data_IF_428179556346
#
_entry.id   IF_428179556346
#
_cell.length_a   1.000
_cell.length_b   1.000
_cell.length_c   1.000
_cell.angle_alpha   90.00
_cell.angle_beta   90.00
_cell.angle_gamma   90.00
#
_symmetry.space_group_name_H-M   'P 1'
#
loop_
_entity.id
_entity.type
_entity.pdbx_description
1 polymer ?
#
# COMPACT_ATOMS: atom_id res chain seq x y z
N UNK A 1 -20.71 37.92 18.56
CA UNK A 1 -19.71 38.01 18.87
C UNK A 1 -18.99 37.02 18.00
N UNK A 2 -18.37 37.56 16.77
CA UNK A 2 -17.95 36.83 15.75
C UNK A 2 -17.28 36.03 15.59
N UNK A 3 -17.19 34.85 15.56
CA UNK A 3 -15.83 33.92 15.74
C UNK A 3 -14.99 33.77 14.22
N UNK A 4 -14.13 34.07 14.00
CA UNK A 4 -13.34 33.67 12.75
C UNK A 4 -12.52 32.94 12.40
N UNK A 5 -13.17 31.85 11.86
CA UNK A 5 -12.03 30.76 11.54
C UNK A 5 -10.55 30.95 10.52
N UNK A 6 -9.72 30.50 11.44
CA UNK A 6 -8.84 30.60 10.66
C UNK A 6 -8.32 29.13 9.89
N UNK A 7 -8.12 29.21 8.69
CA UNK A 7 -7.41 28.03 7.48
C UNK A 7 -6.44 28.02 8.05
N UNK A 8 -5.70 27.11 8.85
CA UNK A 8 -4.22 26.88 8.25
C UNK A 8 -3.48 26.31 6.91
N UNK A 9 -3.40 26.78 6.54
CA UNK A 9 -3.14 26.18 4.95
C UNK A 9 -1.78 25.56 4.99
N UNK A 10 -1.07 24.09 5.19
CA UNK A 10 -0.23 23.59 5.43
C UNK A 10 0.40 23.78 3.95
N UNK A 11 1.57 24.65 3.18
CA UNK A 11 2.24 24.36 2.46
C UNK A 11 3.61 23.66 2.63
N UNK A 12 3.38 22.39 1.54
CA UNK A 12 4.61 21.24 1.06
C UNK A 12 5.41 21.79 0.21
N UNK A 13 6.62 22.27 0.68
CA UNK A 13 7.73 22.40 -0.25
C UNK A 13 8.07 21.15 -0.69
N UNK A 14 8.02 20.95 -2.19
CA UNK A 14 8.53 20.11 -2.86
C UNK A 14 10.19 20.61 -3.53
N UNK A 15 11.13 19.90 -3.18
CA UNK A 15 12.13 20.34 -3.58
C UNK A 15 12.47 19.53 -5.33
N UNK A 16 12.02 19.90 -6.45
CA UNK A 16 13.01 19.15 -7.44
C UNK A 16 14.27 19.27 -7.50
N UNK A 17 15.06 18.65 -8.01
CA UNK A 17 16.35 18.02 -7.96
C UNK A 17 16.48 18.16 -9.66
N UNK A 18 16.75 19.06 -10.48
CA UNK A 18 17.00 19.08 -12.11
C UNK A 18 18.43 18.48 -11.80
N UNK A 19 18.38 17.52 -12.27
CA UNK A 19 19.94 16.36 -12.96
C UNK A 19 20.28 17.26 -14.02
N UNK A 20 21.26 17.75 -14.43
CA UNK A 20 21.68 18.90 -15.95
C UNK A 20 22.22 17.36 -16.03
N UNK A 21 22.47 16.99 -17.49
CA UNK A 21 23.28 15.56 -18.32
C UNK A 21 23.78 17.09 -19.35
N UNK A 22 25.41 17.00 -19.20
CA UNK A 22 26.25 17.22 -19.92
C UNK A 22 26.63 16.86 -21.10
N UNK A 23 26.28 17.85 -21.87
CA UNK A 23 26.37 17.08 -23.16
C UNK A 23 28.19 17.08 -23.69
N UNK A 24 28.19 15.51 -24.34
CA UNK A 24 29.79 15.72 -24.23
C UNK A 24 29.39 15.73 -26.15
N UNK A 25 30.74 16.81 -26.87
CA UNK A 25 31.31 17.05 -27.78
C UNK A 25 31.60 15.81 -29.19
N UNK A 26 30.98 15.80 -30.19
CA UNK A 26 31.66 15.13 -31.47
C UNK A 26 32.90 15.41 -31.96
N UNK A 27 33.52 14.46 -31.76
CA UNK A 27 34.96 14.87 -32.51
C UNK A 27 35.03 13.45 -33.64
N UNK A 28 34.66 14.04 -35.23
CA UNK A 28 35.11 13.26 -35.97
C UNK A 28 36.77 13.17 -36.38
N UNK A 29 37.18 12.19 -36.32
CA UNK A 29 38.15 11.25 -37.33
C UNK A 29 38.69 11.41 -38.60
N UNK A 30 39.37 12.37 -38.92
CA UNK A 30 39.85 12.55 -40.68
C UNK A 30 40.01 11.44 -41.55
N UNK A 31 39.62 10.76 -42.43
CA UNK A 31 40.08 10.16 -43.32
C UNK A 31 41.78 10.13 -43.74
N UNK A 32 42.16 9.48 -43.66
CA UNK A 32 43.55 8.96 -44.49
C UNK A 32 43.64 7.72 -45.16
N UNK A 33 43.42 8.15 -46.64
CA UNK A 33 43.64 7.24 -47.74
C UNK A 33 45.31 6.59 -47.92
N UNK A 34 44.82 5.97 -48.07
CA UNK A 34 46.61 4.95 -48.42
C UNK A 34 46.47 3.54 -49.27
N UNK A 35 46.93 4.04 -50.32
CA UNK A 35 46.71 3.10 -51.64
C UNK A 35 47.20 1.58 -50.82
N UNK A 36 46.51 0.92 -52.14
CA UNK A 36 46.66 -0.90 -52.30
C UNK A 36 47.77 -0.97 -52.45
N UNK A 37 49.08 -1.95 -52.63
CA UNK A 37 49.26 -2.74 -54.24
C UNK A 37 48.77 -4.19 -54.32
N UNK A 38 48.90 -4.31 -55.52
CA UNK A 38 47.89 -5.31 -56.50
C UNK A 38 48.94 -7.01 -55.99
N UNK A 39 48.76 -7.95 -56.18
CA UNK A 39 49.08 -9.48 -56.54
C UNK A 39 48.48 -10.00 -56.35
N UNK A 40 48.55 -10.86 -57.42
CA UNK A 40 48.32 -11.93 -58.09
C UNK A 40 47.50 -12.98 -58.09
N UNK A 41 46.06 -13.63 -58.67
CA UNK A 41 45.27 -14.51 -58.31
C UNK A 41 46.43 -16.11 -58.28
N UNK A 42 46.06 -17.10 -57.67
CA UNK A 42 46.14 -18.17 -57.99
C UNK A 42 45.01 -19.03 -57.90
N UNK A 43 44.91 -19.65 -59.02
CA UNK A 43 43.50 -20.75 -58.95
C UNK A 43 43.59 -21.88 -58.04
N UNK A 44 43.08 -22.29 -57.19
CA UNK A 44 42.87 -23.67 -56.25
C UNK A 44 41.69 -23.69 -55.91
N UNK A 45 41.40 -24.92 -56.61
CA UNK A 45 40.85 -26.38 -56.71
C UNK A 45 39.66 -26.32 -55.33
N UNK A 46 38.27 -26.24 -56.03
CA UNK A 46 37.36 -26.28 -55.10
C UNK A 46 37.07 -27.62 -53.69
N UNK A 47 37.86 -27.28 -53.16
CA UNK A 47 38.04 -28.55 -52.12
C UNK A 47 36.53 -28.68 -51.50
N UNK A 48 35.71 -29.91 -51.29
CA UNK A 48 34.07 -29.72 -50.42
C UNK A 48 34.24 -29.55 -49.64
N UNK A 49 34.11 -28.26 -48.71
CA UNK A 49 34.04 -28.20 -47.48
C UNK A 49 32.85 -28.83 -46.82
N UNK A 50 33.14 -29.58 -45.73
CA UNK A 50 32.03 -30.62 -45.22
C UNK A 50 30.91 -29.80 -44.76
N UNK A 51 29.65 -29.43 -45.21
CA UNK A 51 28.43 -29.23 -44.40
C UNK A 51 27.86 -29.36 -42.99
N UNK A 52 28.75 -28.13 -42.09
CA UNK A 52 28.70 -28.00 -41.17
C UNK A 52 26.94 -28.31 -40.48
N UNK A 53 26.38 -29.44 -40.06
CA UNK A 53 25.02 -29.20 -39.83
C UNK A 53 24.48 -27.87 -38.51
N UNK A 54 24.18 -27.17 -39.08
CA UNK A 54 23.78 -25.94 -38.07
C UNK A 54 22.85 -26.68 -37.17
N UNK A 55 23.37 -26.65 -36.19
CA UNK A 55 22.55 -26.82 -35.02
C UNK A 55 21.93 -25.97 -34.90
N UNK A 56 20.37 -25.84 -34.98
CA UNK A 56 19.89 -24.91 -34.92
C UNK A 56 19.57 -24.12 -33.27
N UNK A 57 20.19 -23.12 -32.91
CA UNK A 57 20.77 -22.28 -32.28
C UNK A 57 19.20 -21.85 -31.29
N UNK A 58 18.51 -23.02 -30.53
CA UNK A 58 17.31 -22.62 -30.07
C UNK A 58 17.50 -21.02 -29.54
N UNK A 59 16.32 -20.05 -29.76
CA UNK A 59 16.16 -18.50 -29.29
C UNK A 59 16.14 -18.98 -28.37
N UNK A 60 17.02 -17.87 -26.65
CA UNK A 60 16.96 -17.67 -25.67
C UNK A 60 15.73 -17.51 -25.15
N UNK A 61 15.07 -18.26 -24.47
CA UNK A 61 13.70 -17.66 -23.80
C UNK A 61 13.56 -17.75 -21.96
N UNK A 62 12.60 -16.60 -21.45
CA UNK A 62 12.15 -17.18 -20.06
C UNK A 62 11.67 -17.97 -19.89
N UNK A 63 12.27 -19.04 -18.76
CA UNK A 63 11.64 -20.70 -18.29
C UNK A 63 10.38 -20.24 -18.37
N UNK A 64 9.34 -21.38 -19.33
CA UNK A 64 8.00 -21.31 -19.58
C UNK A 64 7.50 -20.02 -20.29
N UNK A 65 8.21 -19.56 -20.97
CA UNK A 65 7.63 -18.86 -22.03
C UNK A 65 8.04 -18.90 -23.10
N UNK A 66 7.77 -18.53 -24.66
CA UNK A 66 7.89 -18.48 -25.63
C UNK A 66 9.29 -17.74 -26.39
N UNK A 67 9.84 -17.59 -27.51
CA UNK A 67 10.41 -17.01 -28.12
C UNK A 67 9.79 -15.05 -27.85
N UNK A 68 10.73 -14.47 -27.65
CA UNK A 68 9.55 -12.87 -27.22
C UNK A 68 8.50 -12.73 -26.21
N UNK A 69 8.39 -13.45 -25.51
CA UNK A 69 6.96 -13.05 -24.84
C UNK A 69 7.95 -13.05 -23.48
N UNK A 70 6.88 -11.96 -22.83
CA UNK A 70 7.55 -11.58 -21.94
C UNK A 70 6.41 -11.88 -20.13
N UNK A 71 7.11 -12.22 -19.33
CA UNK A 71 6.22 -12.47 -18.23
C UNK A 71 5.35 -11.42 -17.50
N UNK A 72 4.19 -11.70 -17.23
CA UNK A 72 3.13 -10.42 -16.89
C UNK A 72 3.58 -10.03 -15.33
N UNK A 73 3.32 -8.88 -14.74
CA UNK A 73 3.73 -7.90 -13.93
C UNK A 73 2.68 -8.68 -12.95
N UNK A 74 3.34 -9.36 -11.81
CA UNK A 74 2.99 -10.10 -10.54
C UNK A 74 1.76 -9.06 -9.81
N UNK A 75 1.07 -9.89 -9.58
CA UNK A 75 0.07 -9.36 -8.53
C UNK A 75 0.40 -9.51 -7.32
N UNK A 76 0.25 -8.36 -6.54
CA UNK A 76 0.82 -8.60 -4.87
C UNK A 76 -1.04 -8.51 -4.01
N UNK A 77 -0.94 -8.84 -3.15
CA UNK A 77 -2.36 -8.82 -2.30
C UNK A 77 -1.80 -8.02 -0.79
N UNK A 78 -2.42 -7.38 -0.59
CA UNK A 78 -2.54 -6.90 1.11
C UNK A 78 -2.34 -7.74 1.41
N UNK A 79 -1.69 -7.69 2.97
CA UNK A 79 -1.95 -8.46 4.08
C UNK A 79 -3.47 -8.10 4.81
N UNK A 80 -3.87 -8.84 5.63
CA UNK A 80 -5.32 -8.84 5.96
C UNK A 80 -5.28 -8.00 7.13
N UNK A 81 -6.13 -6.44 7.19
CA UNK A 81 -5.98 -5.45 7.72
C UNK A 81 -7.30 -5.40 8.78
N UNK A 82 -7.32 -6.73 9.34
CA UNK A 82 -8.56 -6.88 10.17
C UNK A 82 -8.63 -6.09 11.90
N UNK A 83 -7.14 -5.60 11.95
CA UNK A 83 -6.87 -4.68 13.05
C UNK A 83 -7.89 -3.80 13.18
N UNK A 84 -8.45 -3.44 12.65
CA UNK A 84 -9.66 -2.01 13.04
C UNK A 84 -11.17 -2.77 13.44
N UNK A 85 -11.33 -3.62 12.84
CA UNK A 85 -12.25 -4.10 13.06
C UNK A 85 -12.12 -5.12 14.60
N UNK A 86 -11.42 -5.87 14.80
CA UNK A 86 -10.59 -6.54 15.85
C UNK A 86 -10.71 -5.89 17.57
N UNK A 87 -10.33 -4.46 17.11
CA UNK A 87 -10.24 -3.30 18.35
C UNK A 87 -11.04 -2.75 18.52
N UNK A 88 -12.16 -2.53 17.35
CA UNK A 88 -13.70 -1.38 17.59
C UNK A 88 -14.04 -1.42 18.81
N UNK A 89 -14.24 -2.86 19.28
CA UNK A 89 -15.00 -3.73 20.53
C UNK A 89 -14.59 -2.59 21.65
N UNK A 90 -12.89 -2.67 21.75
CA UNK A 90 -12.13 -1.75 22.93
C UNK A 90 -13.28 -0.70 23.32
N UNK A 91 -13.43 0.18 21.88
CA UNK A 91 -14.13 1.32 22.33
C UNK A 91 -15.11 1.62 23.04
N UNK A 92 -15.87 0.24 23.22
CA UNK A 92 -17.22 0.51 23.87
C UNK A 92 -16.67 0.58 25.42
N UNK A 93 -16.96 2.16 25.61
CA UNK A 93 -16.85 1.93 27.18
C UNK A 93 -17.82 1.57 28.33
N UNK A 94 -17.98 0.46 28.70
CA UNK A 94 -19.27 0.40 29.29
C UNK A 94 -19.28 1.34 30.76
N UNK A 95 -20.49 1.67 30.73
CA UNK A 95 -20.92 2.70 31.51
C UNK A 95 -20.46 1.63 32.87
N UNK A 96 -20.55 2.38 34.42
CA UNK A 96 -19.72 1.37 35.58
C UNK A 96 -20.95 0.57 36.33
N UNK A 97 -22.02 0.34 35.95
CA UNK A 97 -23.26 -0.58 36.12
C UNK A 97 -22.57 -1.91 36.54
N UNK A 98 -21.27 -2.37 36.18
CA UNK A 98 -21.25 -3.67 36.24
C UNK A 98 -20.67 -3.57 37.87
N UNK A 99 -20.06 -2.55 38.76
CA UNK A 99 -19.92 -2.99 39.71
C UNK A 99 -20.95 -2.93 41.27
N UNK A 100 -21.88 -1.93 40.81
CA UNK A 100 -22.83 -2.17 42.13
C UNK A 100 -24.08 -3.08 41.31
N UNK A 101 -24.31 -3.83 40.27
CA UNK A 101 -25.32 -4.71 39.79
C UNK A 101 -25.28 -5.43 40.66
N UNK A 102 -24.26 -5.76 41.46
CA UNK A 102 -23.71 -7.21 42.99
C UNK A 102 -24.26 -6.58 43.93
N UNK A 103 -25.25 -5.30 44.09
CA UNK A 103 -25.71 -5.02 45.49
C UNK A 103 -27.42 -5.15 45.22
N UNK A 104 -27.71 -6.07 45.95
CA UNK A 104 -29.37 -6.80 46.28
C UNK A 104 -30.45 -5.83 46.44
N UNK A 105 -31.24 -5.45 45.37
CA UNK A 105 -32.59 -4.08 45.70
C UNK A 105 -31.68 -2.82 44.87
N UNK A 106 -30.34 -3.19 44.32
CA UNK A 106 -30.14 -2.07 43.26
C UNK A 106 -31.10 -2.09 42.01
N UNK A 107 -31.31 -1.54 41.10
CA UNK A 107 -31.25 -1.50 39.56
C UNK A 107 -30.17 0.24 39.19
N UNK A 108 -29.76 -0.86 38.63
CA UNK A 108 -28.73 0.16 37.11
C UNK A 108 -29.61 0.22 36.18
N UNK A 109 -29.54 1.24 35.61
CA UNK A 109 -30.25 1.73 33.86
C UNK A 109 -29.43 2.52 33.75
N UNK A 110 -29.04 2.57 32.27
CA UNK A 110 -28.26 3.64 31.41
C UNK A 110 -29.30 4.72 31.40
N UNK A 111 -28.72 5.84 31.65
CA UNK A 111 -29.53 6.83 31.01
C UNK A 111 -29.78 7.90 30.38
N UNK A 112 -30.37 8.03 29.56
CA UNK A 112 -30.47 9.11 28.56
C UNK A 112 -29.00 9.98 28.50
N UNK A 113 -28.13 10.13 27.70
CA UNK A 113 -27.48 11.85 27.36
C UNK A 113 -28.11 13.11 27.36
N UNK A 114 -27.76 13.82 28.22
CA UNK A 114 -28.63 14.90 28.26
C UNK A 114 -27.41 16.42 28.00
N UNK A 115 -26.52 16.16 27.58
CA UNK A 115 -25.21 16.72 27.48
C UNK A 115 -24.15 17.64 28.56
N UNK A 116 -24.42 16.72 29.75
CA UNK A 116 -24.03 16.56 31.21
C UNK A 116 -23.05 15.51 31.26
N UNK A 117 -21.77 15.99 31.39
CA UNK A 117 -20.11 14.73 31.99
C UNK A 117 -20.49 14.26 33.43
N UNK A 118 -20.12 12.83 33.07
CA UNK A 118 -20.60 11.78 34.09
C UNK A 118 -18.49 11.17 34.21
N UNK A 119 -18.24 11.38 35.87
CA UNK A 119 -16.83 10.64 35.79
C UNK A 119 -17.00 9.50 36.80
N UNK A 120 -16.61 8.31 36.24
CA UNK A 120 -16.86 6.88 37.25
C UNK A 120 -15.47 6.42 36.78
N UNK A 121 -14.54 6.31 37.98
CA UNK A 121 -13.71 5.72 38.35
C UNK A 121 -12.33 6.48 37.60
N UNK A 122 -11.71 5.70 36.57
CA UNK A 122 -10.84 6.72 35.35
C UNK A 122 -11.82 6.97 34.14
N UNK A 123 -13.33 6.46 34.21
CA UNK A 123 -13.59 6.74 32.98
C UNK A 123 -14.34 8.23 33.11
N UNK A 124 -14.86 9.17 32.14
CA UNK A 124 -15.25 10.10 31.79
C UNK A 124 -15.79 10.21 30.51
N UNK A 125 -17.25 10.32 30.74
CA UNK A 125 -18.68 9.86 29.58
C UNK A 125 -18.95 11.50 29.26
N UNK A 126 -18.98 12.29 27.92
CA UNK A 126 -18.92 13.51 27.84
C UNK A 126 -20.34 13.80 27.36
N UNK A 127 -21.30 13.47 27.68
CA UNK A 127 -23.13 13.56 27.45
C UNK A 127 -23.18 13.68 26.15
N UNK A 128 -22.56 13.32 25.48
CA UNK A 128 -22.73 13.39 23.73
C UNK A 128 -22.43 12.06 23.01
N UNK A 129 -22.23 11.41 23.35
CA UNK A 129 -21.63 9.98 23.17
C UNK A 129 -20.35 9.80 23.25
N UNK A 130 -19.61 10.89 23.93
CA UNK A 130 -17.88 10.95 24.13
C UNK A 130 -17.98 9.81 25.12
N UNK A 131 -16.42 9.30 25.22
CA UNK A 131 -16.27 9.00 26.62
C UNK A 131 -14.44 8.82 26.47
N UNK A 132 -13.92 8.65 27.77
CA UNK A 132 -12.34 8.59 27.83
C UNK A 132 -12.23 7.76 28.80
N UNK A 133 -11.79 6.89 28.78
CA UNK A 133 -11.17 5.64 29.61
C UNK A 133 -10.06 5.44 29.68
N UNK A 134 -9.04 5.53 30.79
CA UNK A 134 -7.90 5.13 30.88
C UNK A 134 -7.45 4.21 32.31
N UNK A 135 -7.01 3.09 31.92
CA UNK A 135 -6.46 2.12 32.88
C UNK A 135 -4.98 1.97 32.48
N UNK A 136 -4.03 1.34 33.56
CA UNK A 136 -3.05 0.51 33.33
C UNK A 136 -2.13 -0.13 32.45
N UNK A 137 -1.73 1.45 31.45
CA UNK A 137 -1.27 0.32 30.16
C UNK A 137 -1.73 0.96 28.60
N UNK A 138 -3.41 1.11 29.43
CA UNK A 138 -4.50 1.45 28.04
C UNK A 138 -4.90 2.66 27.98
N UNK A 139 -5.40 3.36 27.24
CA UNK A 139 -6.12 5.03 27.27
C UNK A 139 -7.28 4.25 25.99
N UNK A 140 -8.01 4.67 26.09
CA UNK A 140 -9.15 4.84 24.63
C UNK A 140 -10.17 6.04 24.91
N UNK A 141 -10.06 6.50 23.99
CA UNK A 141 -10.96 8.02 23.66
C UNK A 141 -11.93 7.33 22.75
N UNK A 142 -13.35 7.94 22.90
CA UNK A 142 -14.40 7.41 21.78
C UNK A 142 -14.72 9.22 22.22
N UNK A 143 -14.93 9.45 20.60
CA UNK A 143 -15.29 10.49 19.99
C UNK A 143 -16.71 10.74 20.39
N UNK A 144 -17.24 10.38 19.88
CA UNK A 144 -19.05 9.86 20.17
C UNK A 144 -19.43 10.45 18.43
N UNK A 145 -18.79 10.48 17.91
CA UNK A 145 -18.90 11.19 16.49
C UNK A 145 -18.38 9.65 15.07
N UNK A 146 -18.09 8.66 15.52
CA UNK A 146 -17.37 7.82 15.03
C UNK A 146 -16.14 7.72 15.22
N UNK A 147 -15.02 8.84 15.30
CA UNK A 147 -13.89 9.26 15.85
C UNK A 147 -13.52 8.45 17.50
N UNK A 148 -12.21 8.03 17.32
CA UNK A 148 -11.85 7.56 18.57
C UNK A 148 -10.17 7.44 18.50
N UNK A 149 -9.44 7.11 19.33
CA UNK A 149 -7.99 6.38 19.50
C UNK A 149 -8.10 5.66 20.65
N UNK A 150 -7.22 4.19 20.31
CA UNK A 150 -7.20 3.30 21.09
C UNK A 150 -5.74 3.36 21.53
N UNK A 151 -4.84 3.35 22.50
CA UNK A 151 -3.72 3.04 22.97
C UNK A 151 -3.64 2.12 24.10
N UNK A 152 -2.42 0.57 23.77
CA UNK A 152 -2.87 -0.02 23.97
C UNK A 152 -1.11 -0.58 24.26
N UNK A 153 -0.30 -0.01 25.47
CA UNK A 153 1.57 -0.44 25.34
C UNK A 153 1.89 0.15 23.91
N UNK A 154 2.40 -0.68 22.94
CA UNK A 154 3.05 -0.42 22.29
C UNK A 154 2.13 -0.02 21.01
N UNK A 155 1.09 -0.01 21.04
CA UNK A 155 -0.21 -0.38 19.90
C UNK A 155 -1.12 1.23 19.81
N UNK A 156 -0.81 1.80 18.91
CA UNK A 156 -1.79 3.05 19.12
C UNK A 156 -2.99 3.04 17.62
N UNK A 157 -4.30 3.07 17.62
CA UNK A 157 -5.63 2.99 16.90
C UNK A 157 -6.10 4.24 16.56
N UNK A 158 -5.88 4.81 15.59
CA UNK A 158 -6.62 6.16 15.37
C UNK A 158 -8.16 5.61 14.05
N UNK A 159 -9.03 6.22 15.18
CA UNK A 159 -10.47 5.83 13.84
C UNK A 159 -10.55 6.99 13.31
N UNK A 160 -11.28 7.85 12.21
CA UNK A 160 -11.35 9.16 11.94
C UNK A 160 -13.02 9.74 11.77
N UNK A 161 -13.81 8.09 11.92
CA UNK A 161 -15.19 8.21 11.65
C UNK A 161 -15.83 8.50 10.10
N UNK A 162 -14.85 8.96 9.25
CA UNK A 162 -14.86 8.63 8.05
C UNK A 162 -14.59 7.70 6.92
N UNK A 163 -14.26 6.61 7.54
CA UNK A 163 -13.79 5.31 7.09
C UNK A 163 -12.47 5.49 6.76
N UNK A 164 -11.85 6.62 7.53
CA UNK A 164 -10.12 6.36 7.40
C UNK A 164 -9.87 6.01 8.60
N UNK A 165 -8.55 5.67 9.05
CA UNK A 165 -7.88 5.70 10.03
C UNK A 165 -6.26 4.75 9.82
N UNK A 166 -5.27 5.07 11.38
CA UNK A 166 -4.23 4.46 11.24
C UNK A 166 -3.96 3.38 12.42
N UNK A 167 -2.97 2.78 12.05
CA UNK A 167 -2.64 1.85 13.33
C UNK A 167 -1.37 1.51 13.07
N UNK A 168 -0.43 1.79 14.51
CA UNK A 168 0.91 1.96 14.53
C UNK A 168 1.00 0.65 15.74
N UNK A 169 1.70 -0.38 15.46
CA UNK A 169 2.77 -0.80 16.63
C UNK A 169 4.06 -1.02 16.79
N UNK A 170 4.51 -0.25 17.39
CA UNK A 170 6.51 0.57 17.78
C UNK A 170 6.56 -1.04 18.53
N UNK A 171 6.21 -2.15 18.82
CA UNK A 171 7.29 -3.34 18.83
C UNK A 171 7.49 -3.82 17.70
N UNK A 172 6.68 -4.49 16.84
CA UNK A 172 6.91 -5.06 15.50
C UNK A 172 7.18 -3.80 14.57
N UNK A 173 7.24 -2.62 14.43
CA UNK A 173 7.68 -1.41 13.19
C UNK A 173 6.15 -1.58 12.25
N UNK A 174 5.21 -1.81 12.50
CA UNK A 174 3.79 -2.19 11.87
C UNK A 174 3.02 -0.82 11.95
N UNK A 175 2.84 -0.11 10.85
CA UNK A 175 1.76 1.23 10.49
C UNK A 175 1.20 0.37 9.55
N UNK A 176 0.11 1.03 9.44
CA UNK A 176 -0.86 1.05 8.44
C UNK A 176 -2.01 2.19 8.53
N UNK A 177 -2.14 2.72 7.07
CA UNK A 177 -2.59 4.43 7.23
C UNK A 177 -3.85 3.81 6.21
N UNK A 178 -5.20 3.95 6.18
CA UNK A 178 -6.07 3.83 5.30
C UNK A 178 -6.81 5.02 4.92
N UNK A 179 -6.96 5.79 4.17
CA UNK A 179 -7.77 6.82 3.62
C UNK A 179 -9.03 6.33 3.53
N UNK A 180 -10.22 7.40 3.66
CA UNK A 180 -11.69 7.02 3.29
C UNK A 180 -11.62 6.84 2.07
N UNK A 181 -11.29 7.48 0.78
CA UNK A 181 -11.37 6.49 -0.56
C UNK A 181 -10.78 5.42 -1.03
N UNK A 182 -10.52 4.57 -0.13
CA UNK A 182 -9.50 3.05 0.23
C UNK A 182 -8.34 3.44 -0.02
N UNK A 183 -7.54 4.39 -0.76
CA UNK A 183 -5.59 4.74 -1.00
C UNK A 183 -5.47 4.49 0.54
N UNK A 184 -3.95 4.13 0.76
CA UNK A 184 -3.07 3.78 2.13
C UNK A 184 -1.91 2.99 1.52
N UNK A 185 -1.36 3.18 2.90
CA UNK A 185 -0.40 2.37 3.10
C UNK A 185 -0.71 1.55 3.91
N UNK A 186 0.79 0.26 3.84
CA UNK A 186 0.89 -0.95 5.10
C UNK A 186 2.54 -0.97 5.18
N UNK A 187 2.90 -0.62 6.25
CA UNK A 187 4.76 -0.69 5.83
C UNK A 187 4.94 -1.11 7.30
N UNK A 188 6.17 -2.93 7.15
CA UNK A 188 7.06 -3.09 8.02
C UNK A 188 8.27 -2.98 7.96
N UNK A 189 9.55 -3.27 8.78
CA UNK A 189 10.85 -2.78 8.58
C UNK A 189 11.10 -3.23 7.02
N UNK A 190 10.32 -4.45 6.51
CA UNK A 190 10.89 -5.09 4.85
C UNK A 190 10.35 -4.68 4.02
N UNK A 191 8.86 -4.35 4.18
CA UNK A 191 7.90 -4.45 3.14
C UNK A 191 7.36 -3.22 3.31
N UNK A 192 6.90 -2.47 2.22
CA UNK A 192 5.79 -1.44 2.19
C UNK A 192 4.56 -1.66 0.90
N UNK A 193 3.71 -1.47 0.93
CA UNK A 193 2.53 -1.60 0.00
C UNK A 193 1.92 0.19 0.14
N UNK A 194 1.89 0.52 -1.02
CA UNK A 194 0.82 2.04 -1.56
C UNK A 194 -0.08 1.46 -2.87
N UNK A 195 -1.31 1.49 -2.18
CA UNK A 195 -2.37 1.89 -2.90
C UNK A 195 -3.15 3.16 -3.32
N UNK A 196 -3.71 3.50 -4.35
CA UNK A 196 -4.25 5.01 -4.64
C UNK A 196 -5.46 5.16 -5.01
N UNK A 197 -5.99 3.76 -3.69
CA UNK A 197 -7.23 2.89 -3.79
C UNK A 197 -8.02 3.59 -5.57
N UNK A 198 -7.45 3.61 -7.02
CA UNK A 198 -8.43 3.45 -7.91
C UNK A 198 -7.40 2.41 -8.67
N UNK A 199 -6.74 1.59 -8.60
CA UNK A 199 -6.22 0.46 -9.06
C UNK A 199 -4.91 0.48 -9.39
N UNK A 200 -3.84 1.44 -8.97
CA UNK A 200 -2.33 1.66 -9.18
C UNK A 200 -1.66 2.00 -7.22
N UNK A 201 -0.63 1.25 -7.51
CA UNK A 201 -0.01 0.70 -6.48
C UNK A 201 1.85 0.31 -6.33
N UNK A 202 2.23 0.31 -5.50
CA UNK A 202 3.85 -0.16 -5.44
C UNK A 202 3.60 -1.33 -4.49
N UNK A 203 4.12 -2.19 -4.33
CA UNK A 203 4.88 -3.06 -3.38
C UNK A 203 6.20 -3.31 -3.11
N UNK A 204 6.96 -2.97 -2.19
CA UNK A 204 8.73 -2.97 -2.24
C UNK A 204 8.83 -3.83 -0.81
N UNK A 205 9.83 -4.70 -1.30
CA UNK A 205 10.68 -5.68 -0.50
C UNK A 205 11.84 -5.47 -0.30
N UNK A 206 12.52 -4.76 0.83
CA UNK A 206 13.94 -4.42 0.73
C UNK A 206 14.71 -5.51 1.19
N UNK A 207 13.98 -6.27 1.84
CA UNK A 207 15.23 -8.21 2.31
C UNK A 207 15.43 -8.77 0.72
N UNK A 208 14.76 -8.77 0.28
CA UNK A 208 14.49 -9.51 -1.35
C UNK A 208 15.62 -8.60 -2.73
N UNK A 209 14.89 -7.60 -2.27
CA UNK A 209 15.30 -6.30 -3.36
C UNK A 209 14.43 -5.96 -4.40
N UNK A 210 12.98 -6.79 -3.80
CA UNK A 210 11.90 -6.40 -4.81
C UNK A 210 11.08 -5.29 -5.20
N UNK A 211 10.87 -5.33 -6.10
CA UNK A 211 9.62 -3.94 -5.93
C UNK A 211 8.58 -4.02 -7.82
N UNK A 212 7.14 -4.19 -6.83
CA UNK A 212 6.41 -4.14 -8.50
C UNK A 212 5.67 -2.65 -8.65
N UNK A 213 5.48 -2.01 -9.37
CA UNK A 213 4.77 -1.21 -9.66
C UNK A 213 3.28 -1.51 -10.17
N UNK A 214 2.14 -0.90 -9.98
CA UNK A 214 1.12 -1.10 -11.06
C UNK A 214 0.07 0.26 -11.34
N UNK A 215 0.33 0.63 -12.18
CA UNK A 215 -0.10 2.43 -12.56
C UNK A 215 -1.91 2.16 -12.72
N UNK A 216 -2.21 0.91 -12.51
CA UNK A 216 -3.98 1.17 -12.73
C UNK A 216 -4.86 0.99 -14.44
N UNK A 217 -3.92 1.53 -15.28
CA UNK A 217 -4.19 1.81 -16.56
C UNK A 217 -3.37 0.60 -17.99
N UNK A 218 -2.63 -0.43 -16.65
CA UNK A 218 -2.31 -1.54 -18.07
C UNK A 218 -1.14 -1.85 -18.16
N UNK A 219 -0.53 -0.66 -17.21
CA UNK A 219 1.10 -1.04 -17.45
C UNK A 219 1.97 -1.28 -15.96
N UNK A 220 2.91 -1.38 -15.63
CA UNK A 220 3.73 -1.68 -14.64
C UNK A 220 4.77 -2.14 -14.80
N UNK A 221 6.16 -2.31 -13.61
CA UNK A 221 6.97 -2.84 -13.71
C UNK A 221 6.81 -3.59 -12.13
N UNK A 222 7.95 -4.94 -12.89
CA UNK A 222 8.42 -6.00 -11.52
C UNK A 222 10.12 -5.94 -11.83
N UNK A 223 10.90 -5.90 -10.54
CA UNK A 223 12.48 -5.37 -10.43
C UNK A 223 12.60 -6.37 -9.01
N UNK A 224 13.53 -7.26 -9.59
CA UNK A 224 14.34 -7.64 -8.49
C UNK A 224 15.97 -7.31 -8.62
N UNK A 225 16.60 -7.97 -7.71
CA UNK A 225 18.28 -7.88 -7.86
C UNK A 225 18.98 -8.18 -9.05
N UNK A 226 18.12 -8.89 -10.07
CA UNK A 226 18.75 -9.50 -11.07
C UNK A 226 17.69 -9.29 -12.40
N UNK A 227 16.66 -8.66 -11.94
CA UNK A 227 15.51 -8.90 -13.35
C UNK A 227 14.83 -7.72 -13.59
N UNK A 228 14.48 -7.15 -14.36
CA UNK A 228 13.55 -6.68 -14.22
C UNK A 228 12.40 -6.66 -16.08
N UNK A 229 11.01 -6.63 -15.55
CA UNK A 229 10.01 -6.51 -16.35
C UNK A 229 9.55 -5.40 -16.30
N UNK A 230 8.94 -5.11 -17.69
CA UNK A 230 8.14 -3.83 -17.72
C UNK A 230 6.81 -4.12 -18.94
N UNK A 231 6.37 -4.11 -18.40
CA UNK A 231 4.81 -3.73 -19.28
C UNK A 231 4.60 -1.94 -19.78
N UNK A 232 4.15 -1.80 -20.76
CA UNK A 232 3.85 -0.41 -20.91
C UNK A 232 2.21 -0.18 -20.99
N UNK A 233 1.75 -1.04 -21.50
CA UNK A 233 0.45 -1.54 -21.28
C UNK A 233 -0.49 -1.20 -22.27
N UNK A 234 0.31 -1.23 -23.23
CA UNK A 234 -0.20 -1.03 -24.82
C UNK A 234 -0.18 -2.33 -25.57
N UNK A 235 0.60 -3.26 -25.02
CA UNK A 235 0.60 -4.17 -25.82
C UNK A 235 2.58 -5.01 -25.97
N UNK A 236 3.31 -3.54 -25.58
CA UNK A 236 4.72 -3.95 -25.48
C UNK A 236 5.09 -3.67 -24.56
N UNK A 237 6.44 -4.20 -24.34
CA UNK A 237 7.39 -4.22 -22.86
C UNK A 237 8.65 -4.41 -23.29
N UNK A 238 9.41 -4.98 -22.02
CA UNK A 238 11.02 -5.52 -22.03
C UNK A 238 10.88 -6.30 -20.76
N UNK A 239 11.47 -7.18 -21.04
CA UNK A 239 12.30 -8.51 -19.63
C UNK A 239 13.82 -8.20 -20.01
N UNK A 240 14.60 -8.13 -18.52
CA UNK A 240 15.87 -7.56 -18.76
C UNK A 240 16.52 -8.44 -17.48
N UNK A 241 17.61 -9.49 -17.79
CA UNK A 241 18.56 -10.22 -16.97
C UNK A 241 19.74 -10.47 -17.22
N UNK A 242 20.68 -10.79 -16.69
CA UNK A 242 22.23 -10.59 -16.90
C UNK A 242 22.43 -11.53 -18.46
N UNK A 243 21.34 -12.53 -18.64
CA UNK A 243 22.15 -13.11 -19.67
C UNK A 243 20.92 -12.99 -20.90
N UNK A 244 19.65 -12.35 -20.62
CA UNK A 244 18.71 -12.14 -21.85
C UNK A 244 18.11 -10.89 -21.81
N UNK A 245 18.06 -10.41 -22.75
CA UNK A 245 16.72 -8.90 -22.78
C UNK A 245 15.89 -9.51 -24.02
N UNK A 246 14.63 -8.96 -23.61
CA UNK A 246 14.03 -9.19 -24.54
C UNK A 246 13.04 -7.55 -24.48
N UNK A 247 12.76 -7.54 -25.83
CA UNK A 247 12.06 -6.10 -26.21
C UNK A 247 10.80 -6.87 -27.16
N UNK A 248 9.61 -6.70 -26.85
CA UNK A 248 8.41 -7.11 -27.48
C UNK A 248 8.19 -5.46 -28.20
N UNK A 249 7.73 -5.40 -29.53
CA UNK A 249 7.30 -4.19 -30.09
C UNK A 249 5.79 -4.32 -30.10
N UNK A 250 4.89 -5.14 -29.17
CA UNK A 250 3.07 -5.24 -29.94
C UNK A 250 2.43 -5.44 -31.02
N UNK A 251 3.42 -5.60 -32.32
CA UNK A 251 2.91 -5.91 -33.54
C UNK A 251 3.17 -7.55 -33.98
N UNK A 252 3.92 -8.47 -33.10
CA UNK A 252 4.23 -9.51 -33.31
C UNK A 252 5.87 -10.09 -33.73
N UNK A 253 6.02 -8.87 -33.46
CA UNK A 253 7.74 -9.22 -33.41
C UNK A 253 8.36 -8.84 -32.13
N UNK A 254 9.36 -9.25 -31.69
CA UNK A 254 10.36 -9.05 -30.55
C UNK A 254 11.80 -8.80 -31.04
N UNK A 255 13.03 -8.49 -30.19
CA UNK A 255 14.37 -8.54 -30.08
C UNK A 255 14.45 -9.25 -28.77
N UNK A 256 15.13 -10.96 -28.75
CA UNK A 256 15.46 -11.37 -28.12
C UNK A 256 17.61 -11.20 -28.46
N UNK A 257 17.44 -10.93 -27.21
CA UNK A 257 19.45 -10.97 -27.60
C UNK A 257 19.99 -9.93 -28.80
N UNK A 258 19.27 -8.91 -29.07
CA UNK A 258 19.48 -8.12 -30.17
C UNK A 258 19.36 -9.04 -32.29
N UNK A 259 18.53 -10.55 -31.55
CA UNK A 259 18.13 -10.75 -32.93
C UNK A 259 16.31 -11.25 -32.67
N UNK A 260 16.07 -10.76 -33.87
CA UNK A 260 15.01 -9.99 -34.14
C UNK A 260 14.10 -12.10 -34.55
N UNK A 261 12.78 -11.88 -33.51
CA UNK A 261 11.64 -12.96 -33.58
C UNK A 261 10.33 -12.36 -34.22
N UNK A 262 10.01 -13.47 -34.36
CA UNK A 262 8.68 -13.27 -35.17
C UNK A 262 7.14 -13.84 -34.63
N UNK A 263 6.03 -13.72 -34.55
CA UNK A 263 4.72 -14.66 -34.23
C UNK A 263 5.18 -14.21 -32.33
N UNK A 264 5.86 -13.33 -31.93
CA UNK A 264 6.04 -12.89 -30.48
C UNK A 264 4.36 -12.66 -30.16
N UNK A 265 3.81 -12.96 -28.49
CA UNK A 265 3.07 -12.61 -28.30
C UNK A 265 2.96 -10.79 -28.12
N UNK A 266 1.37 -10.62 -28.01
CA UNK A 266 1.88 -9.38 -27.11
C UNK A 266 1.31 -9.19 -25.67
N UNK A 267 2.15 -8.15 -25.03
CA UNK A 267 2.28 -8.30 -23.45
C UNK A 267 0.70 -7.86 -22.64
N UNK A 268 0.77 -8.60 -22.29
CA UNK A 268 -0.59 -8.69 -21.46
C UNK A 268 -0.68 -7.56 -20.44
N UNK A 269 -2.19 -6.66 -20.63
CA UNK A 269 -2.24 -5.89 -19.64
C UNK A 269 -2.09 -5.95 -18.19
N UNK A 270 -1.15 -5.21 -17.63
CA UNK A 270 -1.22 -5.33 -15.60
C UNK A 270 -2.58 -5.55 -15.20
N UNK A 271 -2.98 -6.25 -14.28
CA UNK A 271 -4.66 -6.71 -13.61
C UNK A 271 -4.24 -5.04 -12.81
N UNK A 272 -5.40 -4.40 -12.89
CA UNK A 272 -5.96 -3.10 -11.27
C UNK A 272 -5.48 -3.92 -10.23
N UNK A 273 -4.84 -3.44 -9.62
CA UNK A 273 -5.17 -3.57 -8.03
C UNK A 273 -6.12 -3.29 -7.04
N UNK A 274 -6.51 -3.67 -6.21
CA UNK A 274 -8.06 -3.44 -5.11
C UNK A 274 -7.61 -2.03 -4.34
N UNK A 275 -8.44 -1.69 -3.33
CA UNK A 275 -8.06 -0.38 -2.49
C UNK A 275 -8.02 -1.10 -0.79
N UNK A 276 -7.87 -0.21 -0.05
CA UNK A 276 -8.15 -0.33 1.27
C UNK A 276 -9.58 -0.76 1.70
N UNK A 277 -10.04 -2.04 2.37
CA UNK A 277 -11.37 -1.72 3.04
C UNK A 277 -11.36 -0.41 3.90
N UNK A 278 -12.53 -0.15 3.82
CA UNK A 278 -12.79 1.38 4.81
C UNK A 278 -12.85 1.31 6.06
N UNK A 279 -11.61 1.54 7.23
CA UNK A 279 -12.32 1.74 8.17
C UNK A 279 -13.71 1.91 9.37
N UNK A 280 -13.86 0.85 9.73
CA UNK A 280 -15.21 1.15 10.78
C UNK A 280 -15.34 2.28 11.64
N UNK A 281 -16.25 3.01 11.21
CA UNK A 281 -16.47 4.10 12.53
C UNK A 281 -17.06 3.78 13.92
N UNK A 282 -16.57 3.79 15.21
CA UNK A 282 -16.66 3.38 16.22
C UNK A 282 -18.25 4.01 16.86
N UNK A 283 -18.81 2.80 17.42
CA UNK A 283 -20.14 3.33 18.05
C UNK A 283 -19.96 4.16 19.33
N UNK A 284 -21.17 5.11 19.61
CA UNK A 284 -21.00 6.00 20.19
C UNK A 284 -21.38 5.21 21.86
N UNK A 285 -21.05 5.74 22.76
CA UNK A 285 -21.28 5.58 23.79
C UNK A 285 -22.61 5.72 24.22
N UNK A 286 -23.38 4.51 24.28
CA UNK A 286 -24.68 4.38 24.72
C UNK A 286 -25.50 5.19 25.91
N UNK A 287 -24.61 5.31 27.32
CA UNK A 287 -24.78 5.81 28.54
C UNK A 287 -23.89 6.82 28.69
N UNK A 288 -24.85 8.00 29.17
CA UNK A 288 -24.01 9.16 29.63
C UNK A 288 -24.32 9.75 31.22
N UNK A 289 -25.35 8.09 31.71
CA UNK A 289 -24.77 8.06 33.18
C UNK A 289 -25.97 6.73 33.79
N UNK A 290 -26.00 6.58 34.61
CA UNK A 290 -26.58 6.04 35.57
C UNK A 290 -27.38 6.12 36.71
N UNK A 291 -28.87 5.33 36.01
CA UNK A 291 -30.21 5.77 37.40
C UNK A 291 -30.18 4.76 38.32
N UNK A 292 -29.66 4.97 39.32
CA UNK A 292 -29.63 4.10 40.89
C UNK A 292 -31.30 3.77 40.89
N UNK A 293 -32.38 2.84 40.85
CA UNK A 293 -33.08 2.86 41.56
C UNK A 293 -33.17 1.87 42.75
N UNK A 294 -33.43 2.01 44.15
CA UNK A 294 -33.40 0.84 45.43
C UNK A 294 -34.83 0.40 45.35
N UNK A 295 -34.84 -0.52 45.60
CA UNK A 295 -36.55 -1.17 45.36
C UNK A 295 -36.75 -0.72 47.02
N UNK A 296 -38.06 -0.02 46.66
CA UNK A 296 -38.77 0.48 47.84
C UNK A 296 -38.85 2.39 48.06
N UNK A 297 -37.65 2.76 46.95
CA UNK A 297 -37.60 4.42 47.47
C UNK A 297 -38.32 4.80 45.93
N UNK A 298 -38.75 6.47 45.71
CA UNK A 298 -38.47 7.41 44.86
C UNK A 298 -37.36 7.30 43.86
N UNK A 299 -36.95 7.07 42.63
CA UNK A 299 -35.83 6.94 42.24
C UNK A 299 -34.94 8.53 42.41
N UNK A 300 -34.10 8.42 43.13
CA UNK A 300 -33.06 10.06 43.20
C UNK A 300 -32.07 9.77 42.05
N UNK A 301 -32.28 11.02 41.25
CA UNK A 301 -31.67 11.33 40.20
C UNK A 301 -30.74 11.59 40.93
N UNK A 302 -29.52 11.15 40.61
CA UNK A 302 -28.01 11.87 41.19
C UNK A 302 -27.83 13.37 39.71
N UNK A 303 -28.42 13.81 40.61
CA UNK A 303 -27.97 15.46 39.80
C UNK A 303 -26.49 15.42 39.89
N UNK A 304 -25.94 15.49 38.94
CA UNK A 304 -24.85 15.73 38.22
C UNK A 304 -24.14 17.02 39.10
N UNK A 305 -22.92 17.01 39.61
CA UNK A 305 -22.36 18.16 40.36
C UNK A 305 -21.03 18.55 38.93
#
# INVERSE_FOLDING_TARGET
>A
MTITRRTLTAAALITAATLALGACGSSKPKTTETAAPSAEATTAEPTQSPTASATASSTPTVPGYRPGEIPPIPLFSLPAIDVFASNADKAVIDSASSQLSSVKGVTISPAKCDGSSLISGSTIFGGDGSAVSSSAGSTVVNGGDGSGVITEGSTTITYAGDGSGTYTNMATMLTITVDADGSGTYTTPDTTFTLDGKGSGTYTNTSSGETITNDGNGSGTHTTRTVTVINNGDGTGSYTSPSLTIINNGDGTAQVNGQKVTDAPKVDKAAKLGKFPAVESLKPVESCGTLITLEGWCPLRLRQV
#
